data_IF_101139767298
#
_entry.id   IF_101139767298
#
_cell.length_a   1.000
_cell.length_b   1.000
_cell.length_c   1.000
_cell.angle_alpha   90.00
_cell.angle_beta   90.00
_cell.angle_gamma   90.00
#
_symmetry.space_group_name_H-M   'P 1'
#
loop_
_entity.id
_entity.type
_entity.pdbx_description
1 polymer ?
#
# COMPACT_ATOMS: atom_id res chain seq x y z
N UNK A 1 -14.88 -18.09 0.63
CA UNK A 1 -15.02 -17.72 1.46
C UNK A 1 -14.10 -16.25 0.44
N UNK A 2 -14.67 -15.01 0.70
CA UNK A 2 -14.45 -13.72 -0.03
C UNK A 2 -12.96 -12.94 0.94
N UNK A 3 -11.73 -13.30 -0.03
CA UNK A 3 -10.32 -12.38 0.31
C UNK A 3 -10.36 -11.05 -1.00
N UNK A 4 -9.91 -9.51 -0.10
CA UNK A 4 -9.39 -8.58 -0.33
C UNK A 4 -8.13 -8.72 -0.55
N UNK A 5 -7.21 -8.90 -1.43
CA UNK A 5 -6.11 -8.29 -1.49
C UNK A 5 -5.34 -6.82 -2.14
N UNK A 6 -4.35 -7.04 -1.62
CA UNK A 6 -3.49 -5.53 -2.38
C UNK A 6 -1.89 -5.39 -1.73
N UNK A 7 -1.52 -5.10 -2.92
CA UNK A 7 0.23 -4.98 -2.53
C UNK A 7 0.12 -3.09 -2.90
N UNK A 8 1.58 -3.64 -2.20
CA UNK A 8 2.41 -2.00 -2.14
C UNK A 8 4.18 -2.63 -2.25
N UNK A 9 4.50 -2.06 -2.91
CA UNK A 9 5.69 -1.75 -3.09
C UNK A 9 6.66 -0.23 -2.33
N UNK A 10 7.52 -1.19 -1.01
CA UNK A 10 8.09 -0.62 0.32
C UNK A 10 9.30 -0.36 -0.05
N UNK A 11 10.47 0.45 0.41
CA UNK A 11 11.20 1.15 0.22
C UNK A 11 11.43 0.80 2.08
N UNK A 12 11.97 -0.06 2.43
CA UNK A 12 12.82 -0.79 4.07
C UNK A 12 13.86 -0.93 3.81
N UNK A 13 14.53 -0.44 4.96
CA UNK A 13 16.38 -0.50 5.23
C UNK A 13 16.93 -0.84 4.09
N UNK A 14 16.85 0.47 2.83
CA UNK A 14 17.04 0.48 1.63
C UNK A 14 16.82 -0.97 0.28
N UNK A 15 16.12 -1.85 0.69
CA UNK A 15 15.60 -3.11 0.13
C UNK A 15 14.34 -2.71 -0.67
N UNK A 16 14.02 -3.27 -1.64
CA UNK A 16 12.30 -3.11 -1.93
C UNK A 16 11.80 -4.27 -1.15
N UNK A 17 10.70 -4.18 -0.93
CA UNK A 17 9.85 -5.04 -0.43
C UNK A 17 8.43 -4.84 -1.11
N UNK A 18 7.59 -5.95 -1.56
CA UNK A 18 6.36 -5.85 -1.68
C UNK A 18 5.51 -6.20 -0.04
N UNK A 19 4.58 -5.37 0.20
CA UNK A 19 3.67 -5.65 1.24
C UNK A 19 2.92 -5.74 1.08
N UNK A 20 1.88 -7.15 1.24
CA UNK A 20 0.62 -7.39 0.67
C UNK A 20 -0.54 -7.53 1.97
N UNK A 21 -0.95 -6.87 1.61
CA UNK A 21 -2.68 -6.47 2.61
C UNK A 21 -3.66 -7.39 2.12
N UNK A 22 -4.06 -8.10 3.24
CA UNK A 22 -5.25 -8.84 2.82
C UNK A 22 -6.01 -8.55 4.07
N UNK A 23 -7.69 -8.62 3.59
CA UNK A 23 -8.49 -8.24 4.19
C UNK A 23 -9.63 -9.57 4.08
N UNK A 24 -9.94 -9.62 4.89
CA UNK A 24 -11.04 -11.20 4.58
C UNK A 24 -12.18 -10.53 4.97
N UNK A 25 -13.88 -11.37 4.61
CA UNK A 25 -14.75 -11.02 4.21
C UNK A 25 -15.58 -11.72 5.32
N UNK A 26 -15.87 -11.68 6.39
CA UNK A 26 -16.58 -12.34 7.11
C UNK A 26 -18.24 -12.19 7.21
N UNK A 27 -18.90 -13.25 6.75
CA UNK A 27 -20.27 -13.33 7.22
C UNK A 27 -20.67 -13.27 8.83
N UNK A 28 -21.87 -12.38 9.27
CA UNK A 28 -22.20 -12.22 10.78
C UNK A 28 -23.42 -12.57 10.70
N UNK A 29 -23.29 -13.68 11.78
CA UNK A 29 -24.48 -14.60 11.74
C UNK A 29 -25.50 -14.26 12.08
N UNK A 30 -25.72 -13.21 12.89
CA UNK A 30 -26.58 -12.76 14.00
C UNK A 30 -27.21 -11.46 13.43
N UNK A 31 -26.89 -10.64 11.96
CA UNK A 31 -27.18 -9.27 11.37
C UNK A 31 -27.14 -9.55 9.77
N UNK A 32 -26.94 -11.54 9.09
CA UNK A 32 -26.68 -11.56 7.83
C UNK A 32 -26.22 -10.70 6.93
N UNK A 33 -25.17 -9.80 6.88
CA UNK A 33 -24.62 -8.93 6.60
C UNK A 33 -22.91 -9.62 6.59
N UNK A 34 -22.09 -8.78 5.46
CA UNK A 34 -20.41 -9.48 5.30
C UNK A 34 -20.12 -8.15 5.92
N UNK A 35 -19.47 -8.59 6.65
CA UNK A 35 -18.06 -7.23 7.11
C UNK A 35 -16.66 -7.28 6.87
N UNK A 36 -16.40 -6.21 6.70
CA UNK A 36 -14.17 -6.46 6.16
C UNK A 36 -14.29 -5.63 7.00
N UNK A 37 -12.56 -5.90 7.47
CA UNK A 37 -11.85 -4.54 7.94
C UNK A 37 -11.56 -3.32 7.14
N UNK A 38 -11.52 -2.45 7.16
CA UNK A 38 -11.26 -1.22 6.62
C UNK A 38 -10.34 -0.92 5.92
N UNK A 39 -9.76 -0.41 4.54
CA UNK A 39 -8.56 -0.36 4.06
C UNK A 39 -7.51 0.11 4.97
N UNK A 40 -6.43 0.23 5.31
CA UNK A 40 -5.29 0.84 5.47
C UNK A 40 -5.19 1.89 4.46
N UNK A 41 -5.19 3.67 5.10
CA UNK A 41 -5.01 4.68 4.13
C UNK A 41 -3.65 4.45 3.25
N UNK A 42 -3.87 4.88 2.20
CA UNK A 42 -3.02 4.98 1.05
C UNK A 42 -2.29 6.15 0.62
N UNK A 43 -0.86 6.54 0.59
CA UNK A 43 -0.77 8.28 0.15
C UNK A 43 -1.57 8.54 -1.42
N UNK A 44 -1.65 7.00 -2.21
CA UNK A 44 -1.82 7.42 -3.27
C UNK A 44 -3.15 6.45 -3.89
N UNK A 45 -4.45 6.65 -3.53
CA UNK A 45 -5.36 5.60 -3.92
C UNK A 45 -5.16 4.94 -5.00
N UNK A 46 -4.91 3.45 -5.03
CA UNK A 46 -5.19 2.50 -5.95
C UNK A 46 -3.83 2.59 -6.10
N UNK A 47 -2.71 3.16 -5.67
CA UNK A 47 -1.41 3.26 -6.19
C UNK A 47 -0.50 2.51 -5.56
N UNK A 48 0.42 1.69 -6.27
CA UNK A 48 1.12 0.56 -5.98
C UNK A 48 2.67 1.06 -4.69
N UNK A 49 2.95 2.57 -4.67
CA UNK A 49 3.71 3.25 -4.59
C UNK A 49 3.66 2.84 -2.94
N UNK A 50 4.61 2.54 -2.12
CA UNK A 50 4.49 3.00 -0.48
C UNK A 50 5.18 3.89 -0.01
N UNK A 51 4.60 4.61 1.14
CA UNK A 51 5.22 5.34 1.38
C UNK A 51 6.27 5.82 1.63
N UNK A 52 7.40 4.84 2.11
CA UNK A 52 9.14 5.01 1.83
C UNK A 52 9.36 5.33 0.41
N UNK A 53 8.94 4.31 -0.75
CA UNK A 53 8.89 4.27 -1.99
C UNK A 53 8.54 5.90 -2.26
N UNK A 54 7.62 6.86 -1.95
CA UNK A 54 7.41 8.08 -2.36
C UNK A 54 8.40 8.87 -1.44
N UNK A 55 8.84 8.47 -0.62
CA UNK A 55 9.48 9.16 0.19
C UNK A 55 11.03 9.16 -0.12
N UNK A 56 11.39 8.18 -1.06
CA UNK A 56 13.00 8.19 -1.10
C UNK A 56 12.63 8.77 -2.69
N UNK A 57 11.81 8.62 -3.52
CA UNK A 57 11.60 9.94 -5.16
C UNK A 57 11.46 11.24 -4.73
N UNK A 58 10.66 11.32 -3.08
CA UNK A 58 10.42 12.88 -3.90
C UNK A 58 12.09 13.61 -2.81
N UNK A 59 12.22 12.86 -1.79
CA UNK A 59 13.78 13.46 -1.56
C UNK A 59 14.94 12.94 -3.00
N UNK A 60 14.98 12.21 -3.71
CA UNK A 60 15.91 12.52 -4.70
C UNK A 60 15.82 13.73 -5.31
N UNK A 61 14.27 13.84 -6.17
CA UNK A 61 13.66 14.71 -7.17
C UNK A 61 14.29 15.89 -6.28
N UNK A 62 14.19 16.66 -5.12
CA UNK A 62 13.84 17.55 -4.92
C UNK A 62 15.57 18.09 -3.95
N UNK A 63 15.69 17.27 -2.90
CA UNK A 63 16.79 17.47 -1.72
C UNK A 63 18.34 17.01 -2.70
N UNK A 64 18.50 16.09 -3.29
CA UNK A 64 19.85 15.11 -3.90
C UNK A 64 19.90 15.97 -4.97
N UNK A 65 18.85 16.76 -5.53
CA UNK A 65 19.18 17.21 -7.03
C UNK A 65 19.22 16.24 -8.39
N UNK A 66 18.82 14.67 -8.07
CA UNK A 66 18.99 13.86 -8.86
C UNK A 66 17.82 14.07 -10.09
N UNK A 67 18.40 14.13 -11.22
CA UNK A 67 17.28 14.32 -12.52
C UNK A 67 16.40 13.47 -13.03
N UNK A 68 15.23 13.05 -12.71
CA UNK A 68 14.05 12.34 -13.02
C UNK A 68 14.38 12.30 -14.80
N UNK A 69 15.12 11.44 -15.49
CA UNK A 69 15.48 11.35 -16.63
C UNK A 69 15.87 9.82 -16.95
N UNK A 70 15.19 9.48 -17.69
CA UNK A 70 15.34 7.86 -18.90
C UNK A 70 15.53 9.02 -19.82
#
# INVERSE_FOLDING_TARGET
QGEDAAEQLELMRSVFRVIRTVREKHACRRCDRIVQAAAPSRPIERGIAGPGLLARVLTSKYAEHTPHYR
#
